data_IF_009368623147
#
_entry.id   IF_009368623147
#
_cell.length_a   1.000
_cell.length_b   1.000
_cell.length_c   1.000
_cell.angle_alpha   90.00
_cell.angle_beta   90.00
_cell.angle_gamma   90.00
#
_symmetry.space_group_name_H-M   'P 1'
#
loop_
_entity.id
_entity.type
_entity.pdbx_description
1 polymer ?
#
# COMPACT_ATOMS: atom_id res chain seq x y z
N UNK A 1 15.34 14.95 -11.42
CA UNK A 1 14.23 15.24 -10.21
C UNK A 1 14.09 16.22 -8.97
N UNK A 2 13.62 16.96 -8.97
CA UNK A 2 14.17 17.71 -8.42
C UNK A 2 13.81 18.19 -6.44
N UNK A 3 14.17 17.90 -5.74
CA UNK A 3 13.77 17.67 -4.31
C UNK A 3 12.82 19.30 -3.66
N UNK A 4 12.63 19.37 -2.97
CA UNK A 4 11.71 20.27 -2.42
C UNK A 4 12.79 20.90 -1.71
N UNK A 5 13.99 20.42 -1.42
CA UNK A 5 14.70 21.44 -0.84
C UNK A 5 15.51 22.71 -2.27
N UNK A 6 15.69 21.39 -3.08
CA UNK A 6 16.36 22.06 -4.30
C UNK A 6 15.77 23.27 -4.69
N UNK A 7 14.33 23.04 -4.47
CA UNK A 7 13.25 24.08 -5.32
C UNK A 7 13.07 24.93 -4.49
N UNK A 8 13.40 25.18 -2.89
CA UNK A 8 13.34 26.38 -2.05
C UNK A 8 14.62 27.21 -1.98
N UNK A 9 15.28 26.26 -2.48
CA UNK A 9 16.96 27.24 -2.66
C UNK A 9 17.33 27.59 -3.79
N UNK A 10 16.43 27.90 -4.76
CA UNK A 10 16.45 28.26 -6.01
C UNK A 10 16.69 29.52 -6.34
N UNK A 11 17.56 30.18 -6.64
CA UNK A 11 17.88 31.44 -6.94
C UNK A 11 17.87 31.67 -8.33
N UNK A 12 17.15 32.66 -8.48
CA UNK A 12 17.54 33.15 -10.11
C UNK A 12 18.37 34.51 -10.55
N UNK A 13 18.66 34.77 -11.75
CA UNK A 13 19.78 36.14 -12.02
C UNK A 13 18.87 37.00 -12.24
N UNK A 14 19.19 37.95 -12.18
CA UNK A 14 18.47 39.05 -12.38
C UNK A 14 18.37 39.66 -13.49
N UNK A 15 17.18 40.61 -14.11
CA UNK A 15 16.90 40.76 -15.16
C UNK A 15 18.42 42.34 -15.58
N UNK A 16 18.55 41.85 -16.80
CA UNK A 16 20.44 42.98 -18.18
C UNK A 16 19.51 44.28 -17.94
N UNK A 17 18.27 44.72 -17.63
CA UNK A 17 17.76 45.74 -18.22
C UNK A 17 16.61 46.47 -17.10
N UNK A 18 16.45 47.49 -17.01
CA UNK A 18 15.57 48.10 -16.01
C UNK A 18 15.06 47.56 -14.73
N UNK A 19 16.46 47.33 -14.00
CA UNK A 19 16.41 47.55 -12.57
C UNK A 19 15.05 46.84 -12.10
N UNK A 20 15.04 45.09 -11.63
CA UNK A 20 14.51 45.14 -10.29
C UNK A 20 13.55 43.80 -10.98
N UNK A 21 13.74 43.24 -12.00
CA UNK A 21 13.06 41.82 -12.14
C UNK A 21 14.38 40.77 -12.26
N UNK A 22 13.46 39.69 -12.47
CA UNK A 22 14.13 38.51 -12.29
C UNK A 22 14.23 38.10 -14.08
N UNK A 23 15.58 37.28 -14.51
CA UNK A 23 15.51 37.17 -15.71
C UNK A 23 14.01 36.20 -16.18
N UNK A 24 13.26 36.36 -16.89
CA UNK A 24 12.13 35.58 -16.93
C UNK A 24 12.47 34.73 -17.92
N UNK A 25 13.50 34.42 -18.85
CA UNK A 25 13.95 33.17 -19.52
C UNK A 25 14.16 31.65 -18.15
N UNK A 26 14.62 33.06 -17.43
CA UNK A 26 15.45 31.68 -16.48
C UNK A 26 14.33 30.99 -15.60
N UNK A 27 13.65 31.75 -15.33
CA UNK A 27 12.25 31.38 -14.56
C UNK A 27 11.22 30.50 -15.05
N UNK A 28 10.63 30.93 -16.39
CA UNK A 28 10.32 29.73 -17.16
C UNK A 28 11.13 29.05 -17.66
N UNK A 29 11.91 28.47 -17.83
CA UNK A 29 12.84 27.30 -17.90
C UNK A 29 12.96 26.46 -16.42
N UNK A 30 12.92 26.96 -15.44
CA UNK A 30 12.67 26.48 -14.23
C UNK A 30 11.48 26.16 -13.79
N UNK A 31 10.33 26.80 -13.77
CA UNK A 31 8.89 26.28 -13.97
C UNK A 31 8.62 25.43 -15.06
N UNK A 32 9.21 25.22 -16.26
CA UNK A 32 8.89 24.25 -17.27
C UNK A 32 9.02 22.79 -16.76
N UNK A 33 10.83 22.60 -16.16
CA UNK A 33 11.20 21.74 -15.31
C UNK A 33 10.50 21.35 -14.49
N UNK A 34 10.12 22.08 -13.85
CA UNK A 34 9.54 21.57 -12.14
C UNK A 34 8.56 21.19 -12.51
N UNK A 35 7.16 21.51 -13.56
CA UNK A 35 5.93 21.07 -13.91
C UNK A 35 6.35 19.65 -14.54
N UNK A 36 7.19 19.61 -15.41
CA UNK A 36 7.62 17.93 -15.41
C UNK A 36 7.94 17.01 -15.05
N UNK A 37 8.76 17.02 -13.16
CA UNK A 37 8.47 16.51 -12.16
C UNK A 37 7.82 16.62 -11.59
N UNK A 38 7.06 17.51 -11.55
CA UNK A 38 5.45 17.72 -10.30
C UNK A 38 4.72 16.77 -11.48
N UNK A 39 4.33 16.50 -12.69
CA UNK A 39 3.79 15.83 -13.58
C UNK A 39 4.24 14.40 -13.09
N UNK A 40 5.09 14.37 -13.13
CA UNK A 40 5.59 12.62 -13.14
C UNK A 40 5.49 12.30 -11.66
N UNK A 41 5.81 13.56 -10.38
CA UNK A 41 5.23 12.75 -9.50
C UNK A 41 3.49 12.94 -9.06
N UNK A 42 3.21 13.28 -9.62
CA UNK A 42 1.44 13.33 -9.57
C UNK A 42 1.02 11.99 -10.08
N UNK A 43 1.52 11.38 -10.98
CA UNK A 43 0.80 10.14 -11.61
C UNK A 43 2.21 9.12 -11.32
N UNK A 44 3.04 8.79 -10.63
CA UNK A 44 3.52 8.27 -9.66
C UNK A 44 2.49 8.26 -8.20
N UNK A 45 2.35 8.66 -7.91
CA UNK A 45 1.19 8.93 -6.22
C UNK A 45 -0.02 8.34 -7.00
N UNK A 46 -0.57 8.62 -7.73
CA UNK A 46 -1.86 7.83 -8.48
C UNK A 46 -1.85 6.58 -8.41
N UNK A 47 -0.72 6.19 -8.93
CA UNK A 47 -0.06 4.99 -9.70
C UNK A 47 0.29 4.11 -7.72
N UNK A 48 0.88 4.63 -7.03
CA UNK A 48 1.12 4.11 -5.42
C UNK A 48 -0.47 3.80 -4.75
N UNK A 49 -1.09 5.16 -5.04
CA UNK A 49 -2.49 4.83 -4.46
C UNK A 49 -3.28 3.67 -4.38
N UNK A 50 -3.41 3.68 -6.21
CA UNK A 50 -4.07 2.53 -6.71
C UNK A 50 -3.29 0.90 -6.20
N UNK A 51 -2.42 0.91 -6.19
CA UNK A 51 -1.23 -0.18 -5.35
C UNK A 51 -1.67 -0.53 -4.08
N UNK A 52 -1.82 0.71 -3.41
CA UNK A 52 -1.78 0.45 -1.88
C UNK A 52 -3.23 -0.11 -1.85
N UNK A 53 -4.57 0.27 -2.42
CA UNK A 53 -5.60 -0.22 -2.68
C UNK A 53 -5.91 -1.81 -2.76
N UNK A 54 -4.98 -1.90 -3.77
CA UNK A 54 -5.23 -3.80 -4.05
C UNK A 54 -4.54 -4.33 -3.10
N UNK A 55 -3.18 -3.99 -2.41
CA UNK A 55 -2.88 -4.66 -1.20
C UNK A 55 -3.81 -4.53 -0.13
N UNK A 56 -4.44 -3.40 0.35
CA UNK A 56 -5.25 -3.94 1.35
C UNK A 56 -6.52 -4.52 1.41
N UNK A 57 -6.93 -4.61 -0.36
CA UNK A 57 -7.83 -5.55 -0.55
C UNK A 57 -7.52 -6.71 -0.45
N UNK A 58 -5.58 -7.17 -0.63
CA UNK A 58 -5.17 -8.10 -0.84
C UNK A 58 -4.94 -8.36 1.03
N UNK A 59 -4.27 -7.67 1.87
CA UNK A 59 -4.36 -8.53 2.89
C UNK A 59 -5.45 -8.57 3.66
N UNK A 60 -6.70 -8.13 3.15
CA UNK A 60 -8.34 -8.79 4.21
C UNK A 60 -8.61 -10.11 3.35
N UNK A 61 -8.30 -10.07 1.94
CA UNK A 61 -8.43 -11.60 1.32
C UNK A 61 -8.02 -12.55 2.61
N UNK A 62 -6.65 -12.45 2.78
CA UNK A 62 -5.83 -13.10 3.17
C UNK A 62 -6.30 -13.27 4.96
N UNK A 63 -6.44 -12.30 5.34
CA UNK A 63 -7.26 -12.28 6.82
C UNK A 63 -8.37 -13.20 6.49
N UNK A 64 -9.43 -13.09 5.92
CA UNK A 64 -10.62 -13.89 6.08
C UNK A 64 -10.37 -15.22 5.63
N UNK A 65 -9.31 -16.01 4.89
CA UNK A 65 -9.26 -17.14 4.47
C UNK A 65 -8.32 -17.60 5.53
N UNK A 66 -7.66 -16.80 6.60
CA UNK A 66 -6.66 -17.17 7.37
C UNK A 66 -8.60 -17.37 8.77
N UNK A 67 -9.02 -16.96 8.96
CA UNK A 67 -10.22 -17.54 9.82
C UNK A 67 -10.67 -18.34 9.19
N UNK A 68 -11.20 -18.83 7.96
CA UNK A 68 -11.99 -19.63 7.76
C UNK A 68 -10.85 -20.93 8.09
N UNK A 69 -9.85 -21.08 7.98
CA UNK A 69 -9.37 -21.87 7.65
C UNK A 69 -9.02 -22.57 9.25
N UNK A 70 -8.75 -21.45 10.27
CA UNK A 70 -8.78 -21.44 11.76
C UNK A 70 -10.35 -22.09 12.25
N UNK A 71 -11.06 -21.82 11.56
CA UNK A 71 -12.56 -22.45 12.13
C UNK A 71 -12.86 -23.78 11.47
N UNK A 72 -12.14 -23.97 10.24
CA UNK A 72 -12.24 -25.37 9.43
C UNK A 72 -11.22 -26.01 10.75
N UNK A 73 -10.26 -25.99 10.65
CA UNK A 73 -9.60 -26.71 12.01
C UNK A 73 -10.45 -27.31 13.29
N UNK A 74 -10.59 -25.97 13.66
CA UNK A 74 -11.38 -26.21 14.91
C UNK A 74 -12.45 -27.12 14.51
N UNK A 75 -13.14 -26.94 14.00
CA UNK A 75 -14.49 -28.02 13.29
C UNK A 75 -14.00 -29.89 13.07
N UNK A 76 -12.59 -29.02 12.66
CA UNK A 76 -12.28 -30.74 12.43
C UNK A 76 -11.64 -31.37 13.78
N UNK A 77 -11.17 -30.78 14.57
CA UNK A 77 -10.75 -31.17 15.59
C UNK A 77 -12.00 -31.71 16.88
N UNK A 78 -13.16 -30.64 16.96
CA UNK A 78 -14.33 -31.74 17.73
C UNK A 78 -15.03 -32.51 16.59
N UNK A 79 -14.73 -32.66 15.66
CA UNK A 79 -15.19 -33.89 15.07
C UNK A 79 -14.38 -35.00 15.47
N UNK A 80 -13.19 -34.51 15.30
CA UNK A 80 -12.25 -36.34 15.65
C UNK A 80 -12.29 -35.88 17.26
N UNK A 81 -12.43 -35.22 18.25
CA UNK A 81 -13.14 -35.25 19.22
C UNK A 81 -14.12 -36.46 19.53
N UNK A 82 -15.34 -35.80 19.05
CA UNK A 82 -16.71 -36.76 18.87
C UNK A 82 -16.13 -38.06 18.19
N UNK A 83 -15.37 -38.42 17.51
CA UNK A 83 -15.50 -39.84 16.90
C UNK A 83 -14.46 -40.63 17.89
N UNK A 84 -13.98 -39.97 18.86
CA UNK A 84 -13.09 -41.07 19.47
C UNK A 84 -13.75 -41.26 20.56
N UNK A 85 -14.75 -40.09 21.23
CA UNK A 85 -15.85 -41.02 22.36
C UNK A 85 -16.70 -41.85 21.94
N UNK A 86 -17.38 -41.43 20.75
CA UNK A 86 -18.26 -42.24 20.30
C UNK A 86 -17.74 -44.05 20.06
N UNK A 87 -16.14 -44.16 19.79
CA UNK A 87 -15.81 -45.02 19.56
C UNK A 87 -15.55 -45.77 20.87
N UNK A 88 -15.23 -44.99 22.02
CA UNK A 88 -14.61 -45.28 23.46
C UNK A 88 -16.54 -46.40 23.88
N UNK A 89 -17.27 -44.97 23.48
CA UNK A 89 -18.70 -45.77 23.62
C UNK A 89 -19.34 -46.81 23.19
N UNK A 90 -19.24 -47.31 21.62
CA UNK A 90 -19.06 -48.83 21.48
C UNK A 90 -18.60 -49.65 21.55
N UNK A 91 -17.56 -49.22 22.03
CA UNK A 91 -16.28 -50.39 22.45
C UNK A 91 -16.97 -50.73 23.83
N UNK A 92 -17.16 -50.21 24.93
CA UNK A 92 -17.63 -50.16 26.51
C UNK A 92 -19.08 -50.74 26.26
N UNK A 93 -19.70 -50.78 25.48
CA UNK A 93 -21.24 -51.51 25.14
C UNK A 93 -20.94 -52.68 24.63
N UNK A 94 -19.89 -53.08 24.02
CA UNK A 94 -19.57 -54.20 22.87
C UNK A 94 -19.09 -55.37 24.12
N UNK A 95 -18.43 -54.53 24.94
CA UNK A 95 -17.73 -55.16 26.59
C UNK A 95 -18.55 -55.59 27.81
N UNK A 96 -19.42 -54.52 27.65
CA UNK A 96 -20.80 -54.79 28.50
C UNK A 96 -21.64 -56.15 28.37
#
# INVERSE_FOLDING_TARGET
>A
MFTPQEVSEKVFPKASFGGGGYNMASVDEFLDALTEDYTALFKENVTLKAKLKVLAEKVEEYRSTEEAMRQALLTAQKMAAKLVQEAQSEKEKILA
#
